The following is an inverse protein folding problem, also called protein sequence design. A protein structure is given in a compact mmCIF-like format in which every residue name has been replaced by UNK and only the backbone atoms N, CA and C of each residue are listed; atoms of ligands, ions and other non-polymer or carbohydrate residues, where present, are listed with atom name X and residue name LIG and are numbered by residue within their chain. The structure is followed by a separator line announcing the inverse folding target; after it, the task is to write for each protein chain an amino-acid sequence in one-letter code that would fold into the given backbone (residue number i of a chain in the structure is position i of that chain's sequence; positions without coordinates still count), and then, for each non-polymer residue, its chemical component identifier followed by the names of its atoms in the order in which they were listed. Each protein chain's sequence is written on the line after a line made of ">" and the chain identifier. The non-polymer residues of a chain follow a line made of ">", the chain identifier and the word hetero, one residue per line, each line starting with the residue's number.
data_IF_073037822874
#
_entry.id   IF_073037822874
#
_cell.length_a   1.000
_cell.length_b   1.000
_cell.length_c   1.000
_cell.angle_alpha   90.00
_cell.angle_beta   90.00
_cell.angle_gamma   90.00
#
_symmetry.space_group_name_H-M   'P 1'
#
loop_
_entity.id
_entity.type
_entity.pdbx_description
1 polymer ?
#
# COMPACT_ATOMS: atom_id res chain seq x y z
N UNK A 1 43.60 -12.85 4.22
CA UNK A 1 42.18 -12.19 4.33
C UNK A 1 41.58 -11.40 5.59
N UNK A 2 41.21 -9.69 5.32
CA UNK A 2 41.45 -9.08 6.04
C UNK A 2 39.98 -10.04 6.91
N UNK A 3 40.06 -9.96 8.08
CA UNK A 3 39.15 -10.65 9.16
C UNK A 3 38.24 -9.49 9.33
N UNK A 4 36.90 -9.25 8.69
CA UNK A 4 36.11 -8.53 8.97
C UNK A 4 35.65 -8.43 10.13
N UNK A 5 35.62 -7.14 11.11
CA UNK A 5 35.40 -6.69 12.47
C UNK A 5 34.18 -7.62 12.56
N UNK A 6 33.79 -8.24 13.89
CA UNK A 6 32.84 -9.09 14.60
C UNK A 6 31.94 -7.39 14.65
N UNK A 7 31.03 -7.35 14.20
CA UNK A 7 30.17 -5.93 14.88
C UNK A 7 29.95 -6.26 16.44
N UNK A 8 30.16 -5.23 16.90
CA UNK A 8 29.89 -5.08 17.95
C UNK A 8 28.51 -5.17 18.25
N UNK A 9 28.18 -5.28 19.53
CA UNK A 9 26.53 -5.50 19.97
C UNK A 9 25.96 -4.33 19.72
N UNK A 10 26.37 -3.55 19.91
CA UNK A 10 25.99 -2.02 20.10
C UNK A 10 25.74 -1.65 18.03
N UNK A 11 26.90 -1.84 17.55
CA UNK A 11 26.42 -1.59 15.61
C UNK A 11 25.17 -2.27 15.31
N UNK A 12 25.31 -3.78 15.76
CA UNK A 12 23.83 -4.38 15.24
C UNK A 12 22.44 -4.45 15.87
N UNK A 13 22.59 -3.14 16.95
CA UNK A 13 21.80 -2.87 18.24
C UNK A 13 21.10 -1.60 17.20
N UNK A 14 21.63 -0.61 16.39
CA UNK A 14 21.83 0.24 15.80
C UNK A 14 21.09 0.33 14.46
N UNK A 15 21.86 -1.11 13.68
CA UNK A 15 21.41 -1.72 12.02
C UNK A 15 20.15 -2.16 12.48
N UNK A 16 19.23 -2.87 13.53
CA UNK A 16 18.16 -3.46 13.14
C UNK A 16 17.13 -2.29 13.58
N UNK A 17 17.63 -1.14 14.96
CA UNK A 17 16.90 -0.38 14.93
C UNK A 17 16.92 0.73 13.63
N UNK A 18 17.67 0.66 12.92
CA UNK A 18 17.55 1.62 11.36
C UNK A 18 16.43 0.98 10.95
N UNK A 19 16.75 -0.39 10.35
CA UNK A 19 15.77 -1.08 9.59
C UNK A 19 14.53 -1.50 10.24
N UNK A 20 14.21 -1.11 11.56
CA UNK A 20 12.65 -1.31 12.28
C UNK A 20 12.19 -0.05 11.58
N UNK A 21 12.87 0.96 12.08
CA UNK A 21 12.52 2.46 11.59
C UNK A 21 12.03 2.77 10.29
N UNK A 22 12.83 2.11 9.77
CA UNK A 22 12.41 1.99 8.07
C UNK A 22 11.35 1.59 7.76
N UNK A 23 11.20 0.03 8.35
CA UNK A 23 9.76 -0.36 8.23
C UNK A 23 8.44 0.43 8.72
N UNK A 24 8.52 1.05 9.37
CA UNK A 24 7.56 1.41 10.74
C UNK A 24 6.85 3.19 9.71
N UNK A 25 8.25 3.86 8.75
CA UNK A 25 7.95 4.51 8.10
C UNK A 25 7.28 4.45 6.65
N UNK A 26 7.37 3.14 6.29
CA UNK A 26 6.82 2.21 5.06
C UNK A 26 5.53 1.86 5.06
N UNK A 27 5.34 1.46 6.54
CA UNK A 27 3.89 0.81 6.56
C UNK A 27 2.56 2.88 6.60
N UNK A 28 3.49 3.29 7.18
CA UNK A 28 2.91 4.14 7.65
C UNK A 28 2.45 4.93 5.81
N UNK A 29 3.10 5.29 5.35
CA UNK A 29 3.20 5.70 3.85
C UNK A 29 2.22 5.03 2.67
N UNK A 30 2.39 3.22 3.30
CA UNK A 30 1.73 2.63 2.81
C UNK A 30 -0.24 2.89 3.24
N UNK A 31 -0.41 3.10 3.99
CA UNK A 31 -1.91 3.77 4.39
C UNK A 31 -2.32 4.83 3.86
N UNK A 32 -1.26 6.19 3.53
CA UNK A 32 -1.40 7.68 3.39
C UNK A 32 -1.80 7.22 1.77
N UNK A 33 -1.79 6.52 0.94
CA UNK A 33 -1.58 6.58 -0.65
C UNK A 33 -2.78 6.23 -0.90
N UNK A 34 -3.54 5.15 -0.40
CA UNK A 34 -4.94 5.21 -0.89
C UNK A 34 -6.09 6.04 0.02
N UNK A 35 -5.78 6.59 0.77
CA UNK A 35 -6.57 7.51 1.33
C UNK A 35 -6.95 8.64 0.24
N UNK A 36 -5.57 9.43 0.02
CA UNK A 36 -4.89 10.67 -0.95
C UNK A 36 -5.65 10.40 -2.38
N UNK A 37 -5.51 8.91 -2.60
CA UNK A 37 -5.64 8.51 -3.96
C UNK A 37 -7.58 8.38 -4.04
N UNK A 38 -7.98 7.82 -3.31
CA UNK A 38 -9.80 7.96 -3.06
C UNK A 38 -10.28 9.33 -2.55
N UNK A 39 -9.47 9.71 -2.25
CA UNK A 39 -10.25 11.45 -2.09
C UNK A 39 -9.85 12.38 -3.50
N UNK A 40 -8.98 12.27 -4.52
CA UNK A 40 -9.14 12.91 -5.75
C UNK A 40 -9.68 12.00 -6.28
N UNK A 41 -10.02 10.89 -6.70
CA UNK A 41 -11.12 10.01 -7.01
C UNK A 41 -12.35 10.30 -7.11
N UNK A 42 -12.98 10.55 -5.81
CA UNK A 42 -14.00 11.48 -5.42
C UNK A 42 -14.43 12.44 -5.81
N UNK A 43 -13.27 13.44 -5.97
CA UNK A 43 -13.39 14.76 -6.56
C UNK A 43 -13.45 14.74 -8.17
N UNK A 44 -13.04 13.90 -8.58
CA UNK A 44 -12.85 13.87 -10.37
C UNK A 44 -14.28 13.28 -10.57
N UNK A 45 -14.56 12.59 -9.73
CA UNK A 45 -16.05 11.73 -10.42
C UNK A 45 -17.04 12.61 -9.92
N UNK A 46 -16.90 13.74 -8.63
CA UNK A 46 -18.05 14.81 -8.61
C UNK A 46 -18.07 15.64 -9.76
N UNK A 47 -17.02 15.82 -10.56
CA UNK A 47 -17.02 16.57 -11.85
C UNK A 47 -17.54 15.61 -12.58
N UNK A 48 -17.26 14.55 -12.91
CA UNK A 48 -17.68 13.78 -14.11
C UNK A 48 -19.16 13.40 -14.24
N UNK A 49 -19.60 13.20 -13.07
CA UNK A 49 -21.32 13.14 -12.96
C UNK A 49 -21.74 14.16 -12.61
N UNK A 50 -21.43 15.31 -12.66
CA UNK A 50 -22.23 16.56 -12.70
C UNK A 50 -22.88 16.91 -14.21
N UNK A 51 -24.41 16.88 -14.17
CA UNK A 51 -24.81 17.33 -15.61
C UNK A 51 -24.52 18.70 -16.48
N UNK A 52 -24.12 19.65 -15.52
CA UNK A 52 -23.65 20.80 -16.34
C UNK A 52 -22.23 21.25 -16.72
N UNK A 53 -21.60 19.51 -16.68
CA UNK A 53 -19.71 19.71 -16.59
C UNK A 53 -19.63 19.45 -18.44
N UNK A 54 -19.27 20.37 -18.84
CA UNK A 54 -18.51 20.32 -20.68
C UNK A 54 -17.94 18.90 -20.56
N UNK A 55 -18.50 18.38 -22.30
CA UNK A 55 -17.50 17.17 -22.56
C UNK A 55 -16.19 16.93 -22.18
N UNK A 56 -15.29 17.64 -22.84
CA UNK A 56 -13.73 17.95 -22.12
C UNK A 56 -13.60 17.61 -20.89
N UNK A 57 -14.15 18.10 -19.71
CA UNK A 57 -14.08 18.40 -18.29
C UNK A 57 -14.53 16.66 -17.86
N UNK A 58 -15.36 16.39 -18.56
CA UNK A 58 -15.59 14.84 -18.32
C UNK A 58 -15.28 14.05 -18.61
N UNK A 59 -14.38 13.94 -19.83
CA UNK A 59 -13.67 12.91 -20.39
C UNK A 59 -12.10 13.33 -19.31
N UNK A 60 -11.54 14.30 -19.28
CA UNK A 60 -10.21 14.78 -18.89
C UNK A 60 -10.27 14.12 -16.86
N UNK A 61 -11.65 14.55 -16.64
CA UNK A 61 -11.53 13.63 -15.29
C UNK A 61 -11.97 12.54 -15.13
N UNK A 62 -12.75 11.83 -16.01
CA UNK A 62 -12.75 10.16 -15.64
C UNK A 62 -11.06 10.13 -16.36
N UNK A 63 -10.29 10.33 -17.02
CA UNK A 63 -9.48 9.74 -17.41
C UNK A 63 -8.05 9.81 -16.15
N UNK A 64 -8.08 11.31 -15.58
CA UNK A 64 -7.22 11.53 -14.41
C UNK A 64 -8.17 10.56 -13.68
N UNK A 65 -9.30 9.86 -13.27
CA UNK A 65 -9.59 9.31 -12.00
C UNK A 65 -8.99 8.13 -12.30
N UNK A 66 -8.81 7.64 -13.84
CA UNK A 66 -8.25 5.98 -14.19
C UNK A 66 -6.47 6.12 -13.89
N UNK A 67 -5.85 7.25 -14.04
CA UNK A 67 -4.61 7.61 -13.83
C UNK A 67 -4.00 7.69 -12.33
N UNK A 68 -4.92 8.38 -11.84
CA UNK A 68 -5.07 8.02 -10.15
C UNK A 68 -5.34 6.85 -9.70
N UNK A 69 -5.36 6.35 -9.86
CA UNK A 69 -6.57 5.02 -9.17
C UNK A 69 -4.40 4.17 -9.56
N UNK A 70 -4.28 3.72 -10.79
CA UNK A 70 -3.55 3.44 -11.18
C UNK A 70 -1.92 3.59 -11.03
N UNK A 71 -2.01 5.32 -10.40
CA UNK A 71 -0.66 5.62 -9.76
C UNK A 71 -0.66 4.98 -7.87
N UNK A 72 -1.76 5.25 -7.50
CA UNK A 72 -2.20 4.94 -6.03
C UNK A 72 -1.80 3.19 -5.74
N UNK A 73 -2.27 2.62 -6.84
CA UNK A 73 -2.35 1.17 -6.64
C UNK A 73 -0.78 0.87 -6.61
N UNK A 74 -0.02 1.46 -7.93
CA UNK A 74 1.51 0.86 -7.77
C UNK A 74 2.49 1.17 -6.73
N UNK A 75 1.98 2.87 -6.37
CA UNK A 75 2.50 3.08 -4.76
C UNK A 75 2.29 2.17 -3.64
N UNK A 76 1.31 1.62 -3.47
CA UNK A 76 0.71 0.84 -2.55
C UNK A 76 1.77 -0.53 -2.82
N UNK A 77 1.39 -0.77 -4.04
CA UNK A 77 2.28 -2.10 -4.01
C UNK A 77 3.50 -1.91 -3.55
N UNK A 78 4.12 -1.23 -4.14
CA UNK A 78 5.70 -1.01 -3.97
C UNK A 78 6.19 -0.92 -2.58
N UNK A 79 5.63 0.14 -1.68
CA UNK A 79 5.50 0.27 -0.41
C UNK A 79 4.75 -1.33 0.43
N UNK A 80 4.00 -1.92 -0.27
CA UNK A 80 4.35 -3.51 0.43
C UNK A 80 5.17 -4.50 0.94
N UNK A 81 6.01 -4.22 -0.96
CA UNK A 81 6.84 -5.07 -1.35
C UNK A 81 8.01 -4.54 -0.22
N UNK A 82 8.14 -3.31 -0.35
CA UNK A 82 9.81 -2.67 1.02
C UNK A 82 9.18 -3.24 2.63
N UNK A 83 8.03 -3.05 2.47
CA UNK A 83 7.38 -3.49 4.49
C UNK A 83 7.94 -4.58 4.28
N UNK A 84 7.60 -5.87 3.05
CA UNK A 84 7.85 -7.55 3.74
C UNK A 84 9.58 -7.77 3.04
N UNK A 85 10.02 -7.08 2.32
CA UNK A 85 11.46 -7.23 2.24
C UNK A 85 11.81 -6.90 3.71
N UNK A 86 11.58 -5.81 4.29
CA UNK A 86 12.04 -5.33 6.09
C UNK A 86 11.99 -5.95 7.16
N UNK A 87 10.61 -6.88 6.90
CA UNK A 87 10.11 -7.99 7.40
C UNK A 87 10.63 -9.09 7.67
N UNK A 88 11.41 -9.55 6.71
CA UNK A 88 11.88 -10.76 6.25
C UNK A 88 13.41 -10.67 6.64
N UNK A 89 13.59 -9.25 6.27
CA UNK A 89 15.45 -8.74 7.11
C UNK A 89 15.41 -9.01 8.49
N UNK A 90 14.17 -8.57 9.21
CA UNK A 90 14.47 -8.28 10.56
C UNK A 90 13.82 -9.72 11.47
N UNK A 91 13.02 -10.94 10.36
CA UNK A 91 13.28 -11.71 11.30
C UNK A 91 14.46 -12.44 11.36
N UNK A 92 15.39 -12.56 9.58
CA UNK A 92 15.88 -13.59 9.65
C UNK A 92 17.06 -13.08 10.49
N UNK A 93 17.32 -11.90 10.66
CA UNK A 93 18.61 -11.13 12.19
C UNK A 93 17.67 -11.71 13.38
N UNK A 94 16.85 -11.89 13.51
CA UNK A 94 16.51 -12.21 15.01
C UNK A 94 16.95 -13.79 15.37
N UNK A 95 16.46 -14.63 14.21
CA UNK A 95 16.75 -15.99 13.76
C UNK A 95 18.11 -16.41 13.83
N UNK A 96 18.91 -15.15 13.47
CA UNK A 96 20.63 -15.89 13.08
C UNK A 96 21.20 -15.55 14.20
N UNK A 97 21.17 -15.07 15.18
CA UNK A 97 21.26 -14.28 16.52
C UNK A 97 20.98 -14.84 17.72
N UNK A 98 19.82 -16.04 17.32
CA UNK A 98 19.26 -16.53 18.77
C UNK A 98 18.37 -15.68 19.54
N UNK A 99 17.89 -14.06 18.72
CA UNK A 99 16.91 -12.85 19.60
C UNK A 99 15.76 -13.75 19.30
N UNK A 100 15.04 -13.08 20.21
CA UNK A 100 13.51 -13.54 20.18
C UNK A 100 12.96 -12.73 18.79
N UNK A 101 12.15 -13.78 18.47
CA UNK A 101 11.34 -13.32 16.87
C UNK A 101 10.62 -12.77 17.07
N UNK A 102 10.18 -11.35 17.68
CA UNK A 102 9.30 -10.20 17.59
C UNK A 102 8.93 -9.54 16.11
N UNK A 103 9.50 -10.01 14.99
CA UNK A 103 9.08 -9.66 13.91
C UNK A 103 8.43 -10.48 13.17
N UNK A 104 8.08 -12.07 14.22
CA UNK A 104 7.39 -12.74 13.41
C UNK A 104 6.01 -12.35 12.47
N UNK A 105 5.93 -13.26 11.25
CA UNK A 105 4.54 -12.89 10.36
C UNK A 105 3.63 -12.70 11.41
N UNK A 106 2.64 -12.03 11.06
CA UNK A 106 1.30 -11.37 11.65
C UNK A 106 0.33 -12.78 12.03
N UNK A 107 0.21 -13.89 10.97
CA UNK A 107 0.08 -15.17 11.28
C UNK A 107 0.59 -16.51 12.23
N UNK A 108 1.35 -16.07 12.40
CA UNK A 108 2.44 -16.75 13.07
C UNK A 108 1.99 -16.01 14.77
N UNK A 109 2.21 -14.64 14.87
CA UNK A 109 1.47 -14.22 15.89
C UNK A 109 0.30 -14.29 16.74
N UNK A 110 -0.67 -14.03 15.63
CA UNK A 110 -1.65 -14.19 15.99
C UNK A 110 -2.16 -15.90 16.44
N UNK A 111 -1.78 -16.93 15.72
CA UNK A 111 -1.43 -18.20 15.85
C UNK A 111 -0.85 -18.32 17.63
N UNK A 112 0.18 -17.64 17.90
CA UNK A 112 1.11 -18.22 19.11
C UNK A 112 0.66 -17.19 20.20
N UNK A 113 -0.80 -15.90 20.19
CA UNK A 113 -1.34 -15.42 20.91
C UNK A 113 -2.48 -16.09 20.79
N UNK A 114 -3.09 -17.22 20.31
CA UNK A 114 -4.29 -17.98 20.18
C UNK A 114 -5.39 -16.82 19.90
N UNK A 115 -5.34 -16.01 18.64
CA UNK A 115 -6.17 -14.79 18.69
C UNK A 115 -6.88 -15.69 17.15
N UNK A 116 -8.34 -15.86 17.02
CA UNK A 116 -8.76 -16.51 16.03
C UNK A 116 -9.15 -15.46 15.07
N UNK A 117 -8.68 -15.95 13.42
CA UNK A 117 -8.84 -14.86 12.44
C UNK A 117 -10.09 -15.19 12.01
N UNK A 118 -11.16 -14.62 12.48
CA UNK A 118 -12.67 -14.51 12.10
C UNK A 118 -12.75 -13.19 11.32
N UNK A 119 -13.64 -13.83 10.73
CA UNK A 119 -14.53 -12.28 9.41
C UNK A 119 -13.65 -11.65 8.42
N UNK A 120 -14.29 -10.11 8.77
CA UNK A 120 -12.98 -9.10 8.11
C UNK A 120 -11.27 -8.97 8.28
N UNK A 121 -10.86 -9.73 9.25
CA UNK A 121 -9.19 -9.78 9.19
C UNK A 121 -8.75 -10.59 8.09
N UNK A 122 -9.89 -11.46 7.52
CA UNK A 122 -9.25 -13.17 6.59
C UNK A 122 -8.77 -12.30 5.65
N UNK A 123 -9.33 -11.02 4.97
CA UNK A 123 -9.01 -10.39 3.94
C UNK A 123 -7.63 -9.61 4.20
N UNK A 124 -6.78 -9.79 3.22
CA UNK A 124 -5.26 -8.78 3.21
C UNK A 124 -5.90 -7.56 2.95
N UNK A 125 -5.88 -6.17 3.91
CA UNK A 125 -6.38 -5.37 3.45
C UNK A 125 -5.67 -4.97 2.48
N UNK A 126 -4.63 -4.87 2.29
CA UNK A 126 -4.05 -4.59 0.74
C UNK A 126 -4.74 -4.42 -0.67
N UNK A 127 -5.56 -6.00 -0.58
CA UNK A 127 -6.29 -6.41 -1.69
C UNK A 127 -7.25 -5.87 -1.60
N UNK A 128 -8.16 -5.26 -0.87
CA UNK A 128 -9.59 -4.89 -0.45
C UNK A 128 -8.88 -3.05 -1.14
N UNK A 129 -7.97 -2.81 -0.99
CA UNK A 129 -7.48 -1.32 -1.42
C UNK A 129 -7.25 -1.31 -2.46
N UNK A 130 -6.43 -1.94 -2.94
CA UNK A 130 -5.91 -2.29 -4.22
C UNK A 130 -7.83 -2.26 -5.38
N UNK A 131 -8.65 -3.17 -4.75
CA UNK A 131 -9.53 -3.38 -5.25
C UNK A 131 -10.59 -2.14 -5.46
N UNK A 132 -10.36 -1.44 -4.74
CA UNK A 132 -11.68 -0.55 -4.43
C UNK A 132 -11.00 0.85 -5.79
N UNK A 133 -9.80 0.71 -5.27
CA UNK A 133 -8.77 2.13 -6.13
C UNK A 133 -9.08 1.86 -7.29
N UNK A 134 -8.62 0.03 -8.03
CA UNK A 134 -9.24 -0.03 -9.53
C UNK A 134 -10.84 0.56 -10.08
N UNK A 135 -11.77 -0.18 -9.40
CA UNK A 135 -13.08 0.09 -9.66
C UNK A 135 -13.19 1.20 -10.00
N UNK A 136 -12.73 2.64 -9.04
CA UNK A 136 -12.56 3.98 -8.99
C UNK A 136 -12.12 3.98 -10.36
N UNK A 137 -11.22 3.65 -10.87
CA UNK A 137 -10.24 3.75 -12.19
C UNK A 137 -10.88 3.44 -13.43
N UNK A 138 -11.75 1.67 -12.88
CA UNK A 138 -12.19 1.69 -13.72
C UNK A 138 -13.66 2.75 -14.29
N UNK A 139 -14.54 2.85 -13.49
CA UNK A 139 -15.39 3.90 -13.52
C UNK A 139 -15.13 5.10 -13.99
N UNK A 140 -13.88 5.77 -13.53
CA UNK A 140 -13.56 6.85 -14.53
C UNK A 140 -13.29 6.42 -16.06
N UNK A 141 -12.67 5.08 -16.02
CA UNK A 141 -12.29 4.84 -17.51
C UNK A 141 -13.78 5.25 -18.66
N UNK A 142 -14.64 4.44 -17.75
CA UNK A 142 -16.26 3.92 -18.25
C UNK A 142 -16.56 5.62 -18.32
N UNK A 143 -16.45 6.43 -17.55
CA UNK A 143 -17.23 7.82 -18.09
C UNK A 143 -16.35 8.88 -18.91
N UNK A 144 -15.48 8.34 -19.39
CA UNK A 144 -14.66 9.10 -20.27
C UNK A 144 -15.00 8.46 -21.47
N UNK A 145 -15.07 6.99 -21.27
CA UNK A 145 -15.29 6.85 -22.65
C UNK A 145 -16.80 7.11 -22.98
N UNK A 146 -17.80 6.83 -22.41
CA UNK A 146 -19.46 8.05 -22.40
C UNK A 146 -18.67 9.30 -23.18
N UNK A 147 -18.04 10.08 -22.27
CA UNK A 147 -18.13 11.40 -22.59
C UNK A 147 -17.34 11.68 -24.17
N UNK A 148 -17.22 10.43 -24.86
CA UNK A 148 -16.39 10.69 -26.47
C UNK A 148 -17.50 10.06 -27.09
N UNK A 149 -18.60 9.26 -26.98
CA UNK A 149 -19.57 8.09 -27.73
C UNK A 149 -20.96 9.15 -27.72
N UNK A 150 -20.73 9.40 -26.56
CA UNK A 150 -22.53 10.24 -26.33
C UNK A 150 -22.17 11.60 -26.18
N UNK A 151 -21.71 12.00 -27.29
CA UNK A 151 -22.04 13.83 -26.71
C UNK A 151 -23.32 14.48 -26.77
N UNK A 152 -23.45 15.31 -25.33
CA UNK A 152 -24.52 15.91 -25.20
C UNK A 152 -24.34 17.29 -25.79
#
# INVERSE_FOLDING_TARGET
>A
MPTQPTPSNDQDSVLYQVVATRRAGFDSMMWQAPGLGLTAQAFLMTIAFDPDTGRLAQVASGLLSSVVAFMSVQLLAKHRLHELADSIWLQRFETTRGLPEIHAPAAERCRDADLPSKGLVKFRSHRVWTAGLVVFGLVGLATAVDGIFWPK
#
